data_IF_647435316935
#
_entry.id   IF_647435316935
#
_cell.length_a   1.000
_cell.length_b   1.000
_cell.length_c   1.000
_cell.angle_alpha   90.00
_cell.angle_beta   90.00
_cell.angle_gamma   90.00
#
_symmetry.space_group_name_H-M   'P 1'
#
loop_
_entity.id
_entity.type
_entity.pdbx_description
1 polymer ?
#
# COMPACT_ATOMS: atom_id res chain seq x y z
N UNK A 1 36.33 -2.50 15.43
CA UNK A 1 36.12 -4.16 15.98
C UNK A 1 35.35 -4.92 15.73
N UNK A 2 36.03 -6.61 15.21
CA UNK A 2 35.31 -7.16 14.42
C UNK A 2 34.80 -8.11 15.16
N UNK A 3 33.50 -8.66 15.43
CA UNK A 3 33.34 -10.48 16.27
C UNK A 3 32.69 -11.11 15.55
N UNK A 4 33.24 -12.30 15.64
CA UNK A 4 32.63 -13.29 14.60
C UNK A 4 32.20 -14.43 15.58
N UNK A 5 30.78 -14.95 15.41
CA UNK A 5 30.08 -16.02 15.71
C UNK A 5 29.78 -16.72 14.88
N UNK A 6 29.96 -18.17 14.90
CA UNK A 6 29.45 -19.23 13.66
C UNK A 6 27.97 -18.89 12.73
N UNK A 7 27.10 -17.86 13.74
CA UNK A 7 25.77 -17.43 12.54
C UNK A 7 25.61 -16.01 12.24
N UNK A 8 26.85 -15.15 12.78
CA UNK A 8 26.80 -13.79 12.30
C UNK A 8 28.33 -13.12 12.54
N UNK A 9 28.74 -12.33 11.92
CA UNK A 9 29.81 -11.67 11.91
C UNK A 9 29.36 -9.64 12.07
N UNK A 10 29.75 -9.02 13.15
CA UNK A 10 29.97 -7.40 13.22
C UNK A 10 31.20 -6.86 13.03
N UNK A 11 30.84 -5.78 12.21
CA UNK A 11 31.56 -5.23 12.11
C UNK A 11 31.16 -3.63 12.40
N UNK A 12 32.22 -2.94 13.52
CA UNK A 12 31.80 -1.68 14.75
C UNK A 12 32.19 -0.88 14.29
N UNK A 13 32.26 0.42 14.63
CA UNK A 13 33.33 1.34 15.25
C UNK A 13 33.64 1.13 16.46
N UNK A 14 32.79 1.24 17.51
CA UNK A 14 32.72 1.42 18.50
C UNK A 14 31.46 0.12 19.28
N UNK A 15 31.82 -1.00 19.94
CA UNK A 15 31.19 -2.13 20.61
C UNK A 15 31.38 -2.17 22.16
N UNK A 16 30.77 -2.38 22.85
CA UNK A 16 30.65 -2.79 24.50
C UNK A 16 29.48 -3.89 24.61
N UNK A 17 30.08 -4.68 25.19
CA UNK A 17 29.10 -5.77 25.52
C UNK A 17 28.93 -6.08 27.34
N UNK A 18 28.30 -6.06 27.92
CA UNK A 18 27.86 -6.32 29.18
C UNK A 18 27.62 -7.55 29.35
N UNK A 19 28.50 -8.35 30.08
CA UNK A 19 28.17 -10.24 30.59
C UNK A 19 27.19 -10.02 31.80
N UNK A 20 27.10 -8.97 32.33
CA UNK A 20 25.80 -9.21 33.62
C UNK A 20 24.82 -9.14 33.15
N UNK A 21 24.01 -8.78 32.12
CA UNK A 21 22.74 -8.38 30.96
C UNK A 21 22.65 -9.15 29.88
N UNK A 22 23.85 -9.53 29.33
CA UNK A 22 23.92 -9.62 28.39
C UNK A 22 23.14 -9.03 26.79
N UNK A 23 23.81 -7.72 27.65
CA UNK A 23 23.33 -6.61 26.04
C UNK A 23 24.86 -6.31 25.71
N UNK A 24 24.46 -5.99 24.22
CA UNK A 24 25.59 -5.04 23.74
C UNK A 24 24.98 -4.24 22.70
N UNK A 25 25.55 -3.07 22.86
CA UNK A 25 25.91 -1.69 22.59
C UNK A 25 26.63 -1.23 21.35
N UNK A 26 26.28 -0.84 20.54
CA UNK A 26 27.07 -0.18 19.56
C UNK A 26 26.82 1.57 19.12
N UNK A 27 27.71 1.92 19.19
CA UNK A 27 28.40 3.21 19.25
C UNK A 27 29.01 3.95 18.34
N UNK A 28 28.48 3.67 17.00
CA UNK A 28 29.34 3.95 15.98
C UNK A 28 28.23 3.20 14.39
N UNK A 29 28.98 3.57 13.19
CA UNK A 29 28.69 3.22 11.46
C UNK A 29 28.94 1.30 12.30
N UNK A 30 27.52 0.50 12.12
CA UNK A 30 27.72 -0.99 12.46
C UNK A 30 26.96 -2.00 11.28
N UNK A 31 27.74 -3.09 11.18
CA UNK A 31 26.95 -3.85 9.75
C UNK A 31 27.01 -5.21 10.49
N UNK A 32 26.06 -6.06 10.30
CA UNK A 32 26.02 -7.02 10.63
C UNK A 32 25.70 -8.13 9.68
N UNK A 33 26.43 -8.63 9.20
CA UNK A 33 26.53 -9.88 8.35
C UNK A 33 25.69 -11.25 9.15
N UNK A 34 24.41 -12.05 8.69
CA UNK A 34 24.38 -13.70 8.97
C UNK A 34 23.89 -14.01 7.78
N UNK A 35 24.01 -15.50 7.83
CA UNK A 35 23.17 -16.35 6.12
C UNK A 35 22.02 -15.63 5.18
N UNK A 36 21.56 -15.62 6.62
CA UNK A 36 19.79 -14.93 6.02
C UNK A 36 19.29 -13.03 5.84
N UNK A 37 20.53 -12.68 6.30
CA UNK A 37 20.15 -11.18 6.74
C UNK A 37 21.61 -10.12 6.48
N UNK A 38 21.20 -8.90 6.29
CA UNK A 38 21.88 -8.01 6.80
C UNK A 38 21.70 -6.80 7.39
N UNK A 39 21.97 -5.93 8.31
CA UNK A 39 21.73 -5.19 9.35
C UNK A 39 22.46 -3.88 9.08
N UNK A 40 22.35 -2.80 9.26
CA UNK A 40 23.13 -1.76 9.24
C UNK A 40 22.52 -0.46 10.43
N UNK A 41 23.02 -0.01 11.48
CA UNK A 41 22.90 1.20 12.05
C UNK A 41 24.09 2.04 12.56
N UNK A 42 24.37 3.18 12.99
CA UNK A 42 24.94 3.71 13.73
C UNK A 42 24.55 4.05 15.68
N UNK A 43 23.82 3.31 15.92
CA UNK A 43 23.47 3.27 17.53
C UNK A 43 22.54 2.09 17.59
N UNK A 44 22.79 1.59 18.93
CA UNK A 44 21.71 0.71 19.06
C UNK A 44 21.96 -0.58 20.10
N UNK A 45 21.27 -1.68 20.37
CA UNK A 45 21.79 -2.58 21.25
C UNK A 45 21.04 -4.11 21.12
N UNK A 46 21.56 -4.65 21.49
CA UNK A 46 20.71 -6.39 21.21
C UNK A 46 21.26 -7.03 22.64
N UNK A 47 19.94 -7.50 23.22
CA UNK A 47 20.19 -8.51 24.09
C UNK A 47 19.47 -9.90 23.45
N UNK A 48 20.74 -10.73 24.07
CA UNK A 48 21.06 -11.83 23.82
C UNK A 48 20.23 -12.85 23.91
N UNK A 49 19.73 -12.72 25.65
CA UNK A 49 19.02 -13.95 26.10
C UNK A 49 17.33 -13.34 25.68
N UNK A 50 16.95 -12.18 25.42
CA UNK A 50 15.50 -12.06 24.85
C UNK A 50 15.46 -12.02 23.45
N UNK A 51 16.67 -12.06 22.68
CA UNK A 51 16.51 -11.57 22.09
C UNK A 51 15.50 -10.55 20.58
N UNK A 52 15.90 -8.96 21.64
CA UNK A 52 15.43 -7.80 21.65
C UNK A 52 16.15 -7.09 20.98
N UNK A 53 15.87 -6.54 20.05
CA UNK A 53 16.94 -5.22 19.10
C UNK A 53 16.51 -3.83 19.13
N UNK A 54 17.04 -2.54 19.42
CA UNK A 54 16.91 -1.63 18.92
C UNK A 54 18.21 -0.91 17.97
N UNK A 55 17.55 -0.68 16.93
CA UNK A 55 18.71 0.28 16.20
C UNK A 55 18.35 1.72 15.64
N UNK A 56 19.33 2.43 15.63
CA UNK A 56 19.03 3.53 15.54
C UNK A 56 19.73 4.57 14.70
N UNK A 57 20.05 5.53 14.37
CA UNK A 57 20.18 6.57 13.06
C UNK A 57 20.11 5.44 11.72
N UNK A 58 19.44 6.02 10.78
CA UNK A 58 20.09 5.22 9.18
C UNK A 58 19.70 3.54 9.37
N UNK A 59 18.72 2.85 10.41
CA UNK A 59 18.62 1.58 10.63
C UNK A 59 18.00 1.02 9.25
N UNK A 60 18.77 -0.06 9.07
CA UNK A 60 18.20 -1.09 7.62
C UNK A 60 18.50 -2.30 8.11
N UNK A 61 17.32 -3.06 7.75
CA UNK A 61 17.27 -4.34 7.53
C UNK A 61 16.74 -5.17 6.58
N UNK A 62 17.93 -5.89 5.66
CA UNK A 62 17.64 -6.61 4.51
C UNK A 62 17.56 -8.59 4.22
N UNK A 63 16.60 -8.43 4.27
CA UNK A 63 16.76 -10.21 3.70
C UNK A 63 16.83 -10.58 2.15
N UNK A 64 16.27 -11.71 1.88
CA UNK A 64 15.97 -12.15 0.29
C UNK A 64 14.64 -11.73 0.05
N UNK A 65 13.86 -11.56 1.29
CA UNK A 65 11.96 -10.94 0.53
C UNK A 65 12.17 -9.03 0.83
N UNK A 66 12.10 -9.07 2.20
CA UNK A 66 12.49 -7.73 1.53
C UNK A 66 13.41 -6.50 2.51
N UNK A 67 13.27 -5.01 2.23
CA UNK A 67 14.08 -4.29 2.95
C UNK A 67 13.34 -3.58 3.93
N UNK A 68 13.85 -3.04 5.02
CA UNK A 68 13.16 -2.47 5.92
C UNK A 68 13.94 -0.88 6.89
N UNK A 69 13.71 -0.08 6.52
CA UNK A 69 14.77 1.28 7.05
C UNK A 69 14.11 1.89 7.78
N UNK A 70 14.66 3.07 8.17
CA UNK A 70 13.74 4.46 9.07
C UNK A 70 14.82 4.60 10.32
N UNK A 71 14.92 5.91 10.51
CA UNK A 71 15.42 6.30 11.55
C UNK A 71 15.89 5.62 12.73
N UNK A 72 15.13 4.54 12.88
CA UNK A 72 14.61 3.60 14.12
C UNK A 72 14.12 2.58 13.79
N UNK A 73 14.35 1.06 14.35
CA UNK A 73 13.45 0.07 14.25
C UNK A 73 13.85 -0.92 15.87
N UNK A 74 12.94 -0.92 16.29
CA UNK A 74 12.55 -2.41 16.91
C UNK A 74 11.94 -3.55 16.26
N UNK A 75 12.64 -4.50 17.07
CA UNK A 75 12.24 -5.83 16.83
C UNK A 75 12.43 -6.89 18.03
N UNK A 76 11.32 -7.51 18.57
CA UNK A 76 11.09 -8.76 19.57
C UNK A 76 10.94 -10.27 18.83
N UNK A 77 11.93 -11.08 19.11
CA UNK A 77 12.03 -12.38 17.65
C UNK A 77 10.90 -13.01 18.60
N UNK A 78 10.65 -12.90 20.30
CA UNK A 78 9.84 -13.82 20.35
C UNK A 78 8.16 -13.64 20.42
N UNK A 79 8.30 -12.34 20.41
CA UNK A 79 6.57 -12.12 20.05
C UNK A 79 6.60 -12.22 18.37
N UNK A 80 7.31 -11.66 17.55
CA UNK A 80 7.43 -11.43 16.31
C UNK A 80 7.08 -10.00 16.07
N UNK A 81 7.39 -8.98 17.23
CA UNK A 81 6.53 -7.80 16.83
C UNK A 81 7.74 -6.28 16.79
N UNK A 82 7.72 -6.42 15.54
CA UNK A 82 8.08 -5.30 14.46
C UNK A 82 7.56 -3.80 14.93
N UNK A 83 8.82 -2.25 15.27
CA UNK A 83 8.38 -1.40 14.55
C UNK A 83 9.02 -0.70 14.08
N UNK A 84 8.97 0.55 13.43
CA UNK A 84 9.34 1.44 12.60
C UNK A 84 9.40 3.04 12.67
N UNK A 85 10.53 3.79 12.89
CA UNK A 85 9.52 5.20 13.31
C UNK A 85 10.57 6.21 12.10
N UNK A 86 9.86 6.65 12.24
CA UNK A 86 10.31 8.47 11.15
C UNK A 86 11.18 7.38 9.47
N UNK A 87 10.95 7.94 8.36
CA UNK A 87 11.57 7.93 7.62
C UNK A 87 11.53 6.68 6.98
N UNK A 88 10.43 5.56 7.20
CA UNK A 88 9.96 4.40 7.01
C UNK A 88 9.85 4.50 5.51
N UNK A 89 10.71 3.22 4.98
CA UNK A 89 10.67 2.58 3.83
C UNK A 89 11.03 0.92 3.69
N UNK A 90 9.52 0.34 3.49
CA UNK A 90 9.81 -1.25 3.49
C UNK A 90 9.97 -1.34 1.89
N UNK A 91 10.59 -2.24 1.03
CA UNK A 91 10.63 -2.64 0.34
C UNK A 91 10.18 -4.23 0.39
N UNK A 92 9.25 -4.57 -0.53
CA UNK A 92 9.03 -5.92 -0.94
C UNK A 92 9.29 -6.33 -2.22
N UNK A 93 10.30 -7.29 -2.40
CA UNK A 93 11.43 -7.53 -3.78
C UNK A 93 10.05 -9.14 -4.26
N UNK A 94 9.16 -9.52 -3.52
CA UNK A 94 8.75 -10.28 -4.39
C UNK A 94 7.34 -9.75 -4.83
N UNK A 95 7.24 -8.60 -4.36
CA UNK A 95 5.71 -8.46 -4.88
C UNK A 95 6.36 -6.80 -5.71
N UNK A 96 6.91 -6.10 -6.12
CA UNK A 96 8.19 -5.25 -6.28
C UNK A 96 6.62 -4.15 -5.81
N UNK A 97 6.47 -3.87 -4.37
CA UNK A 97 5.84 -2.96 -3.36
C UNK A 97 7.24 -1.98 -2.61
N UNK A 98 6.61 -0.75 -2.62
CA UNK A 98 7.28 0.39 -1.39
C UNK A 98 6.54 0.26 -0.67
N UNK A 99 6.77 0.60 0.26
CA UNK A 99 5.74 1.54 1.54
C UNK A 99 6.23 2.62 2.16
N UNK A 100 5.81 3.55 2.09
CA UNK A 100 6.50 5.04 2.72
C UNK A 100 5.73 5.23 4.14
N UNK A 101 6.72 5.84 4.86
CA UNK A 101 5.45 6.46 6.26
C UNK A 101 6.57 6.60 7.14
N UNK A 102 6.06 7.25 8.61
CA UNK A 102 6.61 7.43 9.35
C UNK A 102 6.36 6.45 10.75
N UNK A 103 5.81 6.00 10.90
CA UNK A 103 5.32 4.86 11.77
C UNK A 103 5.11 3.82 11.38
N UNK A 104 5.67 2.43 11.53
CA UNK A 104 5.14 1.30 11.14
C UNK A 104 5.43 -0.12 12.17
N UNK A 105 3.96 -0.67 12.64
CA UNK A 105 4.17 -1.80 13.10
C UNK A 105 3.93 -2.63 12.62
N UNK A 106 4.53 -3.91 13.02
CA UNK A 106 3.91 -5.11 12.59
C UNK A 106 4.15 -6.34 13.71
N UNK A 107 3.20 -7.38 13.06
CA UNK A 107 2.93 -8.66 13.95
C UNK A 107 3.20 -10.02 13.34
N UNK A 108 3.99 -10.64 13.18
CA UNK A 108 4.36 -11.58 12.11
C UNK A 108 3.52 -12.64 12.90
N UNK A 109 2.88 -12.95 14.49
CA UNK A 109 1.81 -14.09 14.32
C UNK A 109 0.90 -14.06 14.09
N UNK A 110 -0.12 -12.67 13.44
CA UNK A 110 -0.75 -12.36 13.39
C UNK A 110 -1.21 -11.89 11.78
N UNK A 111 0.33 -11.54 11.08
CA UNK A 111 0.51 -11.37 9.84
C UNK A 111 -0.16 -9.47 10.08
N UNK A 112 -0.89 -9.14 10.89
CA UNK A 112 -0.95 -7.51 11.00
C UNK A 112 0.33 -6.50 10.88
N UNK A 113 -0.34 -5.91 9.55
CA UNK A 113 0.64 -4.52 9.58
C UNK A 113 -0.05 -3.12 9.54
N UNK A 114 0.76 -2.05 10.11
CA UNK A 114 0.22 -0.99 10.04
C UNK A 114 1.25 0.39 9.88
N UNK A 115 1.30 1.24 8.95
CA UNK A 115 1.96 2.61 8.25
C UNK A 115 1.57 3.68 8.34
N UNK A 116 1.78 4.71 8.93
CA UNK A 116 0.66 5.67 9.62
C UNK A 116 1.80 6.94 8.92
N UNK A 117 1.33 8.30 8.99
CA UNK A 117 1.71 9.34 9.18
C UNK A 117 2.43 9.78 7.61
N UNK A 118 1.81 10.24 6.56
CA UNK A 118 2.04 10.30 5.51
C UNK A 118 2.22 8.66 4.52
N UNK A 119 1.39 7.72 4.94
CA UNK A 119 1.20 6.66 4.64
C UNK A 119 1.41 6.83 3.03
N UNK A 120 2.30 6.02 2.24
CA UNK A 120 2.04 5.80 0.49
C UNK A 120 2.01 3.90 0.44
N UNK A 121 1.87 3.85 -0.50
CA UNK A 121 1.69 2.71 -1.33
C UNK A 121 2.32 2.41 -2.88
N UNK A 122 3.28 1.83 -2.92
CA UNK A 122 3.77 2.38 -4.45
C UNK A 122 3.69 0.30 -4.90
N UNK A 123 3.03 0.98 -6.08
CA UNK A 123 3.53 -0.96 -6.47
C UNK A 123 3.99 -0.44 -8.06
N UNK A 124 4.68 -1.13 -8.22
CA UNK A 124 5.73 -1.30 -9.53
C UNK A 124 5.35 -2.26 -10.71
N UNK A 125 5.11 -2.11 -12.17
CA UNK A 125 4.80 -3.14 -12.72
C UNK A 125 5.54 -2.47 -14.16
N UNK A 126 6.10 -3.82 -14.70
CA UNK A 126 6.33 -2.96 -16.34
C UNK A 126 6.23 -2.25 -17.22
N UNK A 127 4.87 -2.17 -16.78
CA UNK A 127 4.48 -1.05 -18.04
C UNK A 127 3.91 0.41 -17.23
N UNK A 128 3.93 0.59 -16.20
CA UNK A 128 3.49 2.03 -15.16
C UNK A 128 3.25 1.66 -13.77
N UNK A 129 3.46 2.26 -12.66
CA UNK A 129 3.76 2.22 -11.42
C UNK A 129 2.52 3.08 -10.66
N UNK A 130 1.68 2.30 -9.80
CA UNK A 130 0.61 2.62 -8.92
C UNK A 130 1.01 3.23 -7.49
N UNK A 131 0.41 4.58 -7.24
CA UNK A 131 0.97 5.57 -6.10
C UNK A 131 -0.38 5.21 -5.35
N UNK A 132 -0.32 5.13 -4.33
CA UNK A 132 -1.40 5.46 -3.06
C UNK A 132 -1.25 5.86 -2.00
N UNK A 133 -2.01 6.96 -1.75
CA UNK A 133 -1.76 8.02 -0.58
C UNK A 133 -3.06 7.83 0.63
N UNK A 134 -2.14 7.77 1.44
CA UNK A 134 -3.81 7.73 3.04
C UNK A 134 -2.92 8.14 4.10
N UNK A 135 -3.55 8.06 4.99
CA UNK A 135 -3.31 8.72 6.59
C UNK A 135 -2.66 7.32 6.94
N UNK A 136 -3.05 6.31 6.59
CA UNK A 136 -2.62 5.20 7.60
C UNK A 136 -3.37 4.03 6.13
N UNK A 137 -2.36 3.28 6.37
CA UNK A 137 -2.37 1.79 5.53
C UNK A 137 -2.38 0.46 6.58
N UNK A 138 -3.18 -0.32 6.62
CA UNK A 138 -3.24 -1.93 7.20
C UNK A 138 -3.39 -2.75 5.91
N UNK A 139 -2.79 -3.45 6.53
CA UNK A 139 -2.33 -5.23 6.02
C UNK A 139 -2.86 -6.41 7.63
N UNK A 140 -4.35 -6.91 7.47
CA UNK A 140 -4.46 -7.91 7.94
C UNK A 140 -4.81 -8.95 7.27
N UNK A 141 -5.33 -10.43 8.05
CA UNK A 141 -5.79 -11.30 7.23
C UNK A 141 -7.27 -11.29 7.67
N UNK A 142 -8.14 -11.74 6.91
CA UNK A 142 -9.53 -11.89 6.46
C UNK A 142 -10.12 -12.96 7.67
N UNK A 143 -11.19 -13.70 7.80
CA UNK A 143 -12.08 -14.69 8.40
C UNK A 143 -10.97 -15.97 7.28
N UNK A 144 -10.62 -15.66 6.58
CA UNK A 144 -10.57 -16.82 5.69
C UNK A 144 -8.45 -16.92 5.55
N UNK A 145 -8.17 -16.54 6.14
CA UNK A 145 -6.64 -16.20 6.50
C UNK A 145 -6.31 -15.88 5.06
N UNK A 146 -6.88 -15.27 4.22
CA UNK A 146 -6.66 -14.63 3.09
C UNK A 146 -5.95 -12.44 3.30
N UNK A 147 -5.18 -12.19 2.85
CA UNK A 147 -4.47 -10.49 3.06
C UNK A 147 -5.58 -9.69 2.73
N UNK A 148 -6.15 -8.66 3.27
CA UNK A 148 -7.25 -8.25 3.41
C UNK A 148 -6.34 -7.08 3.82
N UNK A 149 -6.27 -5.52 3.07
CA UNK A 149 -5.60 -4.17 2.84
C UNK A 149 -6.94 -2.92 3.10
N UNK A 150 -6.59 -2.39 3.64
CA UNK A 150 -7.17 -1.21 3.95
C UNK A 150 -6.77 0.29 3.99
N UNK A 151 -7.15 0.97 3.37
CA UNK A 151 -6.13 2.58 3.42
C UNK A 151 -7.62 3.26 3.90
N UNK A 152 -7.04 4.39 4.97
CA UNK A 152 -7.91 5.48 5.45
C UNK A 152 -7.04 6.23 6.14
N UNK A 153 -7.58 7.83 6.51
CA UNK A 153 -8.50 8.49 5.71
C UNK A 153 -7.96 9.32 4.66
N UNK A 154 -8.72 10.13 3.86
CA UNK A 154 -8.29 10.91 2.39
C UNK A 154 -7.67 10.42 1.62
N UNK A 155 -7.98 8.90 0.38
CA UNK A 155 -7.05 7.95 0.15
C UNK A 155 -7.19 8.53 -1.36
N UNK A 156 -5.97 8.98 -1.95
CA UNK A 156 -5.73 9.04 -3.09
C UNK A 156 -5.26 8.18 -3.83
N UNK A 157 -5.13 8.06 -5.57
CA UNK A 157 -4.52 7.30 -6.19
C UNK A 157 -4.30 7.98 -7.47
N UNK A 158 -2.78 7.19 -7.78
CA UNK A 158 -2.19 7.96 -9.34
C UNK A 158 -1.96 6.78 -10.03
N UNK A 159 -2.10 6.95 -10.66
CA UNK A 159 -1.61 5.73 -12.08
C UNK A 159 -1.63 6.53 -13.71
N UNK A 160 -0.74 5.87 -14.50
CA UNK A 160 -0.95 7.15 -15.91
C UNK A 160 -2.54 7.01 -16.20
N UNK A 161 -3.14 5.56 -16.18
CA UNK A 161 -4.72 5.69 -17.01
C UNK A 161 -5.44 5.65 -15.73
N UNK A 162 -5.41 5.69 -14.46
CA UNK A 162 -6.55 5.50 -13.66
C UNK A 162 -6.09 7.07 -12.53
N UNK A 163 -6.87 7.76 -12.06
CA UNK A 163 -6.55 8.80 -10.82
C UNK A 163 -8.36 8.27 -10.42
N UNK A 164 -8.38 8.68 -8.91
CA UNK A 164 -9.08 8.08 -7.65
C UNK A 164 -8.76 9.21 -6.41
N UNK A 165 -9.88 9.59 -5.64
CA UNK A 165 -9.81 9.64 -4.37
C UNK A 165 -11.22 9.25 -3.96
N UNK A 166 -11.14 9.16 -2.72
CA UNK A 166 -12.44 8.75 -1.64
C UNK A 166 -11.81 9.14 -0.08
N UNK A 167 -12.82 8.98 0.59
CA UNK A 167 -12.23 8.59 1.95
C UNK A 167 -11.79 7.81 2.72
N UNK A 168 -12.10 6.22 2.06
CA UNK A 168 -11.35 5.17 2.58
C UNK A 168 -11.45 4.17 1.39
N UNK A 169 -10.45 3.34 1.59
CA UNK A 169 -10.89 2.03 0.79
C UNK A 169 -10.45 0.58 0.99
N UNK A 170 -10.87 -0.13 0.68
CA UNK A 170 -10.23 -1.57 1.10
C UNK A 170 -10.14 -2.48 -0.52
N UNK A 171 -9.37 -4.08 0.16
CA UNK A 171 -9.08 -4.61 -0.99
C UNK A 171 -8.99 -5.87 -0.64
N UNK A 172 -9.69 -6.68 -0.96
CA UNK A 172 -9.83 -7.99 -0.41
C UNK A 172 -8.86 -8.94 -1.54
N UNK A 173 -7.90 -10.15 -1.59
CA UNK A 173 -7.10 -10.25 -2.42
C UNK A 173 -8.00 -11.79 -2.28
N UNK A 174 -9.27 -12.50 -1.56
CA UNK A 174 -9.95 -13.43 -1.84
C UNK A 174 -10.77 -13.53 -2.64
N UNK A 175 -11.55 -12.17 -3.04
CA UNK A 175 -12.38 -12.05 -4.33
C UNK A 175 -12.37 -11.16 -5.01
N UNK A 176 -10.85 -10.47 -5.09
CA UNK A 176 -10.00 -9.67 -6.06
C UNK A 176 -11.04 -8.57 -6.34
N UNK A 177 -11.89 -7.75 -5.15
CA UNK A 177 -13.00 -6.74 -5.03
C UNK A 177 -12.14 -5.73 -4.08
N UNK A 178 -12.59 -4.53 -4.90
CA UNK A 178 -11.99 -2.98 -4.52
C UNK A 178 -12.96 -2.23 -4.02
N UNK A 179 -13.05 -1.88 -3.19
CA UNK A 179 -13.83 -1.11 -2.53
C UNK A 179 -13.65 0.43 -2.18
N UNK A 180 -14.16 1.17 -2.76
CA UNK A 180 -14.08 2.91 -2.16
C UNK A 180 -15.00 3.25 -1.57
N UNK A 181 -15.44 3.75 -0.50
CA UNK A 181 -16.17 4.42 0.50
C UNK A 181 -16.27 6.10 0.97
N UNK A 182 -17.35 6.61 0.40
CA UNK A 182 -17.46 7.98 1.14
C UNK A 182 -17.33 8.59 -0.28
N UNK A 183 -17.98 9.09 -0.79
CA UNK A 183 -17.88 10.30 -2.10
C UNK A 183 -16.89 9.76 -2.89
N UNK A 184 -16.43 8.37 -2.86
CA UNK A 184 -15.31 8.22 -4.36
C UNK A 184 -15.72 8.78 -5.31
N UNK A 185 -14.44 9.11 -6.18
CA UNK A 185 -14.48 9.55 -7.53
C UNK A 185 -13.07 8.98 -8.39
N UNK A 186 -13.43 8.88 -9.50
CA UNK A 186 -12.40 8.15 -10.07
C UNK A 186 -12.40 8.97 -11.84
N UNK A 187 -11.01 9.13 -11.88
CA UNK A 187 -11.38 9.37 -13.08
C UNK A 187 -10.12 8.55 -14.11
N UNK A 188 -10.85 8.31 -15.42
CA UNK A 188 -9.82 7.25 -16.17
C UNK A 188 -9.96 7.81 -18.29
N UNK A 189 -9.01 8.08 -18.40
CA UNK A 189 -9.45 8.76 -19.84
C UNK A 189 -10.29 10.06 -20.00
N UNK A 190 -11.00 9.71 -20.38
CA UNK A 190 -11.66 11.31 -20.61
C UNK A 190 -13.30 11.11 -19.82
N UNK A 191 -12.87 10.21 -18.81
CA UNK A 191 -14.73 9.40 -18.02
C UNK A 191 -13.95 10.18 -16.34
N UNK A 192 -14.73 10.73 -15.76
CA UNK A 192 -15.15 10.90 -14.65
C UNK A 192 -16.08 9.93 -14.03
N UNK A 193 -16.21 9.37 -12.99
CA UNK A 193 -17.04 8.66 -12.10
C UNK A 193 -17.24 8.78 -10.51
N UNK A 194 -18.25 8.90 -10.30
CA UNK A 194 -18.41 8.92 -8.91
C UNK A 194 -20.07 8.24 -8.14
N UNK A 195 -19.81 8.08 -6.72
CA UNK A 195 -20.94 7.54 -6.45
C UNK A 195 -20.51 7.80 -4.75
N UNK A 196 -21.66 7.20 -3.69
CA UNK A 196 -21.25 7.37 -2.20
C UNK A 196 -20.77 6.09 -1.71
N UNK A 197 -20.80 5.13 -2.93
CA UNK A 197 -19.92 4.02 -2.34
C UNK A 197 -19.60 2.94 -4.28
N UNK A 198 -18.31 2.42 -4.26
CA UNK A 198 -17.98 2.01 -5.39
C UNK A 198 -17.12 1.00 -5.58
N UNK A 199 -17.64 -0.48 -5.90
CA UNK A 199 -16.74 -1.68 -6.23
C UNK A 199 -16.84 -1.91 -6.77
N UNK A 200 -15.15 -2.36 -6.93
CA UNK A 200 -14.86 -2.87 -8.29
C UNK A 200 -14.38 -4.41 -8.38
N UNK A 201 -14.99 -5.15 -9.49
CA UNK A 201 -14.69 -6.54 -9.24
C UNK A 201 -13.35 -6.41 -10.54
N UNK A 202 -12.63 -7.51 -10.11
CA UNK A 202 -11.35 -7.45 -11.24
C UNK A 202 -10.77 -8.96 -11.52
N UNK A 203 -10.35 -9.16 -12.74
CA UNK A 203 -10.32 -10.72 -13.15
C UNK A 203 -8.54 -10.32 -13.89
N UNK A 204 -8.02 -10.92 -13.36
CA UNK A 204 -6.34 -11.40 -14.27
C UNK A 204 -5.60 -9.86 -14.19
N UNK A 205 -5.89 -8.99 -13.04
CA UNK A 205 -6.19 -7.47 -12.38
C UNK A 205 -6.15 -6.54 -13.72
N UNK A 206 -7.85 -6.97 -14.13
CA UNK A 206 -7.73 -6.15 -15.25
C UNK A 206 -9.58 -5.67 -14.66
N UNK A 207 -10.03 -4.45 -14.45
CA UNK A 207 -11.70 -4.15 -14.62
C UNK A 207 -12.47 -5.14 -15.14
N UNK A 208 -13.32 -5.92 -14.44
CA UNK A 208 -14.75 -6.51 -15.46
C UNK A 208 -15.92 -5.61 -15.12
N UNK A 209 -16.01 -5.69 -13.70
CA UNK A 209 -17.64 -5.09 -13.02
C UNK A 209 -17.13 -4.03 -12.31
N UNK A 210 -17.93 -2.93 -12.58
CA UNK A 210 -17.94 -1.91 -11.14
C UNK A 210 -19.41 -1.49 -11.01
N UNK A 211 -19.89 -1.27 -9.72
CA UNK A 211 -20.84 -1.27 -8.96
C UNK A 211 -20.96 0.36 -8.63
N UNK A 212 -21.62 0.96 -9.20
CA UNK A 212 -21.51 2.30 -8.51
C UNK A 212 -23.17 2.39 -7.71
N UNK A 213 -23.17 2.54 -6.25
CA UNK A 213 -24.34 2.70 -5.59
C UNK A 213 -24.66 3.97 -4.93
N UNK A 214 -25.57 4.75 -4.90
CA UNK A 214 -26.32 5.80 -4.52
C UNK A 214 -25.67 7.09 -5.03
N UNK A 215 -26.84 7.35 -5.78
CA UNK A 215 -26.02 9.27 -6.65
C UNK A 215 -25.38 9.04 -7.79
N UNK A 216 -24.98 7.85 -8.33
CA UNK A 216 -24.14 7.06 -9.02
C UNK A 216 -24.18 8.35 -10.48
N UNK A 217 -22.97 9.09 -11.08
CA UNK A 217 -23.04 9.88 -12.19
C UNK A 217 -21.74 9.58 -13.18
N UNK A 218 -21.56 9.62 -13.96
CA UNK A 218 -20.58 9.23 -15.20
C UNK A 218 -20.93 10.44 -16.33
N UNK A 219 -19.37 11.30 -16.39
CA UNK A 219 -19.58 12.22 -16.71
C UNK A 219 -18.30 11.82 -17.96
N UNK A 220 -19.14 11.90 -19.15
CA UNK A 220 -17.53 11.57 -20.64
C UNK A 220 -16.86 12.67 -21.24
N UNK A 221 -16.11 13.25 -21.46
CA UNK A 221 -15.60 14.44 -21.86
C UNK A 221 -15.60 14.48 -23.91
N UNK A 222 -17.06 15.16 -24.44
CA UNK A 222 -16.86 14.57 -25.79
C UNK A 222 -15.78 15.55 -26.70
N UNK A 223 -16.12 16.85 -26.16
CA UNK A 223 -15.44 18.06 -26.50
C UNK A 223 -14.68 19.23 -25.38
N UNK A 224 -14.09 20.07 -26.10
CA UNK A 224 -13.39 21.37 -24.92
C UNK A 224 -14.57 21.39 -24.28
N UNK A 225 -15.93 21.52 -24.95
CA UNK A 225 -17.21 22.29 -23.66
C UNK A 225 -18.48 21.27 -24.13
N UNK A 226 -18.20 19.70 -24.10
CA UNK A 226 -19.53 18.91 -24.14
C UNK A 226 -19.20 18.32 -23.63
N UNK A 227 -19.60 17.43 -22.78
CA UNK A 227 -20.09 16.25 -22.20
C UNK A 227 -20.72 15.64 -21.61
N UNK A 228 -21.02 14.07 -22.43
CA UNK A 228 -21.96 13.24 -22.41
C UNK A 228 -22.32 13.19 -20.63
N UNK A 229 -23.52 12.82 -20.12
CA UNK A 229 -22.98 12.78 -18.60
C UNK A 229 -25.00 11.44 -18.40
N UNK A 230 -24.56 10.29 -17.31
CA UNK A 230 -25.12 9.53 -17.11
C UNK A 230 -25.58 10.22 -15.63
N UNK A 231 -26.77 10.02 -15.09
CA UNK A 231 -27.21 10.01 -14.04
C UNK A 231 -27.97 8.81 -13.27
N UNK A 232 -28.07 8.04 -12.26
CA UNK A 232 -28.95 7.31 -11.77
C UNK A 232 -28.74 7.05 -10.30
N UNK A 233 -29.47 6.30 -9.54
CA UNK A 233 -29.74 6.03 -7.91
C UNK A 233 -28.42 5.14 -8.27
N UNK A 234 -28.36 4.11 -8.74
CA UNK A 234 -27.42 2.41 -8.77
C UNK A 234 -27.18 2.47 -10.17
N UNK A 235 -25.71 1.81 -10.52
CA UNK A 235 -25.59 1.37 -11.72
C UNK A 235 -24.26 0.51 -11.93
N UNK A 236 -24.31 -0.13 -12.76
CA UNK A 236 -23.58 -1.85 -12.99
C UNK A 236 -22.87 -0.87 -14.49
N UNK A 237 -21.36 -1.04 -14.60
CA UNK A 237 -20.47 -0.79 -15.54
C UNK A 237 -19.82 -1.75 -15.87
N UNK A 238 -19.52 -2.73 -17.15
CA UNK A 238 -19.18 -3.16 -17.72
C UNK A 238 -17.97 -3.34 -18.72
N UNK A 239 -17.08 -3.67 -18.59
CA UNK A 239 -15.64 -3.65 -19.24
C UNK A 239 -15.26 -4.83 -20.14
N UNK A 240 -14.74 -4.38 -21.21
CA UNK A 240 -14.19 -5.12 -22.10
C UNK A 240 -12.92 -5.03 -22.72
N UNK A 241 -11.35 -5.80 -22.79
CA UNK A 241 -10.57 -5.19 -22.83
C UNK A 241 -10.06 -3.72 -22.29
N UNK A 242 -10.32 -3.68 -20.65
CA UNK A 242 -9.86 -2.17 -19.98
C UNK A 242 -11.22 -1.21 -20.34
N UNK A 243 -11.71 -1.04 -21.51
CA UNK A 243 -12.88 -0.38 -21.69
C UNK A 243 -14.57 -0.46 -21.42
N UNK A 244 -14.57 1.16 -20.87
CA UNK A 244 -16.45 0.24 -20.64
C UNK A 244 -17.14 0.80 -21.83
N UNK A 245 -17.79 -0.26 -22.33
CA UNK A 245 -18.45 -0.90 -23.28
C UNK A 245 -20.34 -1.07 -22.84
N UNK A 246 -20.49 -1.26 -21.52
CA UNK A 246 -21.97 -0.70 -21.35
C UNK A 246 -22.12 -0.69 -19.60
N UNK A 247 -23.68 0.59 -19.91
CA UNK A 247 -23.89 1.25 -18.91
C UNK A 247 -25.09 0.30 -18.15
N UNK A 248 -25.59 -0.24 -17.25
CA UNK A 248 -26.76 -0.56 -16.77
C UNK A 248 -27.38 0.64 -15.50
N UNK A 249 -28.33 1.45 -16.09
CA UNK A 249 -28.79 2.33 -14.66
C UNK A 249 -29.75 1.88 -14.42
N UNK A 250 -29.87 1.72 -13.09
CA UNK A 250 -31.14 0.81 -11.91
C UNK A 250 -31.71 2.20 -11.13
N UNK A 251 -33.11 2.48 -11.35
CA UNK A 251 -33.42 4.11 -10.69
C UNK A 251 -33.17 5.19 -11.15
N UNK A 252 -34.45 5.89 -11.30
CA UNK A 252 -33.87 7.71 -11.88
C UNK A 252 -33.28 7.78 -12.86
N UNK A 253 -32.93 7.15 -14.01
CA UNK A 253 -32.05 7.22 -14.85
C UNK A 253 -32.34 8.16 -15.82
N UNK A 254 -31.48 9.26 -16.18
CA UNK A 254 -31.28 10.40 -17.01
C UNK A 254 -30.22 10.76 -17.64
N UNK A 255 -29.74 10.98 -19.21
CA UNK A 255 -28.99 11.14 -19.78
C UNK A 255 -28.70 12.13 -20.21
N UNK A 256 -27.63 12.55 -20.53
CA UNK A 256 -27.53 14.22 -21.70
C UNK A 256 -26.63 13.67 -22.31
N UNK A 257 -26.52 13.30 -23.77
CA UNK A 257 -26.16 13.52 -24.98
C UNK A 257 -25.80 13.93 -25.79
N UNK A 258 -24.43 13.79 -26.76
CA UNK A 258 -24.54 14.87 -28.04
C UNK A 258 -24.25 14.59 -28.69
N UNK A 259 -25.17 14.05 -29.62
CA UNK A 259 -24.59 12.96 -30.85
C UNK A 259 -23.68 13.61 -32.01
N UNK A 260 -23.12 12.77 -32.32
CA UNK A 260 -22.04 13.13 -33.60
C UNK A 260 -22.41 12.68 -34.89
N UNK A 261 -22.34 13.62 -35.65
CA UNK A 261 -23.30 13.27 -37.37
C UNK A 261 -21.96 12.72 -38.14
N UNK A 262 -22.52 11.92 -39.18
CA UNK A 262 -21.16 11.74 -39.90
C UNK A 262 -20.41 13.02 -40.79
N UNK A 263 -20.32 13.85 -40.69
CA UNK A 263 -19.93 15.08 -41.02
C UNK A 263 -19.27 15.96 -39.74
N UNK A 264 -18.97 15.33 -38.76
CA UNK A 264 -18.56 15.99 -37.36
C UNK A 264 -19.56 16.91 -36.66
N UNK A 265 -18.91 17.50 -35.67
CA UNK A 265 -19.90 17.94 -34.32
C UNK A 265 -20.74 19.07 -35.08
#
# INVERSE_FOLDING_TARGET
>A
VVVINPDYTIYSDRLKYNTENKITYFYGPTEIFSDSSYIYCERGWYNTETDISQLNQNALVKNSKQTVKGDSLYYEKLTGFGRAVNNVVIIDHEQDIILKGNRGIYYENSDYARLTDRAQFIQITPEDTLYLHADTLLSELDTSDTKFIKAYYGVKIFKSNLQGKCDSMAYSFADSVIRLYYEPVLWSEVNQISAEYIEIHTEHKQAKTMYLEKSSFIISKEDTSKFNQIKGKNMVCHFRDNELYRIDVKGNGQTVYYPVDEEGI
#
